data_IF_451364664275
#
_entry.id   IF_451364664275
#
_cell.length_a   1.000
_cell.length_b   1.000
_cell.length_c   1.000
_cell.angle_alpha   90.00
_cell.angle_beta   90.00
_cell.angle_gamma   90.00
#
_symmetry.space_group_name_H-M   'P 1'
#
loop_
_entity.id
_entity.type
_entity.pdbx_description
1 polymer ?
#
# COMPACT_ATOMS: atom_id res chain seq x y z
N UNK A 1 6.78 -40.40 0.85
CA UNK A 1 6.11 -38.66 -0.03
C UNK A 1 7.43 -37.96 1.05
N UNK A 2 8.24 -36.93 0.19
CA UNK A 2 9.16 -36.55 0.78
C UNK A 2 8.35 -35.34 0.87
N UNK A 3 8.52 -34.76 2.21
CA UNK A 3 8.12 -33.37 2.70
C UNK A 3 9.15 -32.72 2.97
N UNK A 4 9.14 -31.71 2.04
CA UNK A 4 10.12 -30.19 1.80
C UNK A 4 10.14 -29.77 2.92
N UNK A 5 11.32 -29.92 3.55
CA UNK A 5 10.94 -28.44 4.80
C UNK A 5 11.64 -27.73 4.56
N UNK A 6 10.38 -26.60 4.34
CA UNK A 6 10.62 -25.26 3.77
C UNK A 6 10.31 -24.41 5.02
N UNK A 7 11.13 -23.75 5.28
CA UNK A 7 11.29 -22.64 6.78
C UNK A 7 11.37 -21.28 5.81
N UNK A 8 10.25 -20.41 5.81
CA UNK A 8 9.86 -19.25 5.28
C UNK A 8 10.38 -18.38 6.34
N UNK A 9 11.48 -17.93 6.08
CA UNK A 9 11.89 -16.71 7.04
C UNK A 9 11.55 -14.77 6.65
N UNK A 10 10.53 -14.56 7.46
CA UNK A 10 10.44 -12.99 7.33
C UNK A 10 11.16 -12.32 7.90
N UNK A 11 12.04 -11.14 7.57
CA UNK A 11 12.38 -9.68 8.04
C UNK A 11 11.22 -8.32 8.44
N UNK A 12 10.65 -8.39 9.55
CA UNK A 12 9.65 -6.90 9.67
C UNK A 12 10.86 -5.77 9.93
N UNK A 13 10.60 -4.92 9.40
CA UNK A 13 11.24 -3.52 9.60
C UNK A 13 9.88 -3.08 10.54
N UNK A 14 10.65 -1.61 11.23
CA UNK A 14 9.69 -1.27 11.54
C UNK A 14 8.67 0.13 10.82
N UNK A 15 7.58 0.14 11.43
CA UNK A 15 6.97 0.62 10.68
C UNK A 15 6.79 2.21 10.40
N UNK A 16 6.71 2.69 9.18
CA UNK A 16 7.15 4.27 9.04
C UNK A 16 5.73 4.86 8.24
N UNK A 17 5.53 6.12 8.37
CA UNK A 17 4.65 7.01 7.83
C UNK A 17 4.91 7.75 6.86
N UNK A 18 4.41 7.58 5.91
CA UNK A 18 4.46 8.24 3.80
C UNK A 18 3.82 8.97 4.13
N UNK A 19 4.34 10.12 4.34
CA UNK A 19 3.74 11.20 3.94
C UNK A 19 3.09 11.76 2.42
N UNK A 20 2.31 12.42 2.08
CA UNK A 20 2.60 12.66 0.30
C UNK A 20 3.93 13.46 0.30
N UNK A 21 4.32 13.41 -1.06
CA UNK A 21 4.85 14.66 -1.63
C UNK A 21 5.36 16.36 -1.81
N UNK A 22 3.90 15.99 -1.51
CA UNK A 22 3.07 17.44 -1.26
C UNK A 22 2.27 17.97 -0.32
N UNK A 23 1.96 19.17 0.41
CA UNK A 23 1.53 19.07 1.34
C UNK A 23 -0.47 18.95 1.25
N UNK A 24 -1.01 18.21 1.71
CA UNK A 24 -2.18 17.84 1.58
C UNK A 24 -3.27 18.81 1.69
N UNK A 25 -3.83 19.69 0.95
CA UNK A 25 -4.88 20.72 0.88
C UNK A 25 -5.54 20.71 2.44
N UNK A 26 -6.32 21.85 2.77
CA UNK A 26 -6.79 21.45 4.39
C UNK A 26 -8.39 21.54 3.31
N UNK A 27 -8.68 20.35 3.35
CA UNK A 27 -10.16 20.34 3.17
C UNK A 27 -11.04 19.13 3.99
N UNK A 28 -12.19 18.98 3.93
CA UNK A 28 -13.47 18.36 4.80
C UNK A 28 -14.04 18.16 3.60
N UNK A 29 -13.68 16.45 3.83
CA UNK A 29 -14.88 15.53 3.25
C UNK A 29 -15.61 14.63 3.57
N UNK A 30 -17.23 15.27 3.63
CA UNK A 30 -18.30 14.84 4.02
C UNK A 30 -18.51 13.11 3.89
N UNK A 31 -19.27 12.56 4.92
CA UNK A 31 -19.26 11.60 4.62
C UNK A 31 -20.65 11.45 4.02
N UNK A 32 -20.46 9.95 3.04
CA UNK A 32 -21.75 9.61 2.81
C UNK A 32 -22.47 8.38 3.93
N UNK A 33 -23.85 8.44 3.52
CA UNK A 33 -24.48 7.27 4.46
C UNK A 33 -24.06 5.79 4.41
N UNK A 34 -23.35 5.60 3.22
CA UNK A 34 -22.22 4.75 2.90
C UNK A 34 -20.88 4.43 4.32
N UNK A 35 -20.63 5.51 4.19
CA UNK A 35 -18.99 5.69 4.72
C UNK A 35 -19.08 5.31 6.76
N UNK A 36 -20.78 5.57 6.90
CA UNK A 36 -21.07 5.67 8.39
C UNK A 36 -21.87 4.42 8.62
N UNK A 37 -21.49 3.34 7.62
CA UNK A 37 -22.09 2.20 8.23
C UNK A 37 -20.62 1.15 8.78
N UNK A 38 -21.11 1.05 10.29
CA UNK A 38 -20.23 0.01 11.01
C UNK A 38 -19.78 -0.92 10.71
N UNK A 39 -20.54 -1.92 10.09
CA UNK A 39 -19.67 -3.39 9.28
C UNK A 39 -18.85 -3.09 8.38
N UNK A 40 -18.84 -1.34 7.78
CA UNK A 40 -17.68 -1.54 6.90
C UNK A 40 -16.43 -0.45 7.25
N UNK A 41 -16.96 -0.42 8.99
CA UNK A 41 -15.31 -0.19 9.97
C UNK A 41 -14.40 -1.09 10.19
N UNK A 42 -13.55 -1.67 9.31
CA UNK A 42 -12.83 -2.56 8.76
C UNK A 42 -11.64 -2.63 8.44
N UNK A 43 -10.38 -2.67 8.19
CA UNK A 43 -9.37 -2.88 7.49
C UNK A 43 -9.40 -4.08 6.32
N UNK A 44 -9.84 -4.28 5.24
CA UNK A 44 -9.83 -5.06 4.54
C UNK A 44 -8.27 -5.65 4.12
N UNK A 45 -7.85 -7.13 4.69
CA UNK A 45 -6.93 -7.74 4.19
C UNK A 45 -6.54 -8.11 3.07
N UNK A 46 -6.26 -7.06 2.03
CA UNK A 46 -5.48 -8.06 1.00
C UNK A 46 -4.49 -8.52 0.69
N UNK A 47 -3.71 -9.43 -0.48
CA UNK A 47 -2.36 -9.83 0.01
C UNK A 47 -2.57 -10.27 -1.93
N UNK A 48 -1.02 -8.88 -2.52
CA UNK A 48 -1.10 -8.82 -3.90
C UNK A 48 0.85 -10.22 -3.90
N UNK A 49 0.53 -11.01 -4.51
CA UNK A 49 1.64 -11.91 -5.16
C UNK A 49 1.69 -11.74 -6.48
N UNK A 50 2.98 -11.41 -6.94
CA UNK A 50 3.48 -11.09 -8.05
C UNK A 50 4.62 -11.92 -8.52
N UNK A 51 4.92 -12.12 -9.69
CA UNK A 51 5.48 -13.41 -10.39
C UNK A 51 7.22 -12.54 -10.10
N UNK A 52 8.22 -13.38 -10.17
CA UNK A 52 9.45 -12.49 -10.55
C UNK A 52 9.58 -12.04 -12.04
N UNK A 53 9.99 -10.96 -11.94
CA UNK A 53 10.65 -10.07 -12.63
C UNK A 53 12.24 -9.49 -13.14
N UNK A 54 12.92 -10.17 -13.99
CA UNK A 54 14.18 -9.90 -13.83
C UNK A 54 14.58 -8.45 -14.45
N UNK A 55 13.70 -7.76 -14.58
CA UNK A 55 14.07 -6.16 -15.35
C UNK A 55 14.09 -5.28 -13.91
N UNK A 56 13.65 -5.64 -12.63
CA UNK A 56 13.73 -5.02 -11.51
C UNK A 56 14.70 -5.88 -10.37
N UNK A 57 15.56 -6.43 -11.04
CA UNK A 57 16.65 -6.75 -10.49
C UNK A 57 17.76 -5.88 -10.26
N UNK A 58 18.25 -6.19 -8.66
CA UNK A 58 18.87 -4.49 -8.21
C UNK A 58 18.35 -3.64 -7.62
N UNK A 59 16.66 -3.61 -8.13
CA UNK A 59 15.75 -2.45 -7.53
C UNK A 59 15.32 -2.68 -5.96
N UNK A 60 15.80 -2.03 -4.92
CA UNK A 60 15.18 -1.36 -3.52
C UNK A 60 13.32 -1.62 -4.01
N UNK A 61 13.08 -2.70 -3.38
CA UNK A 61 11.52 -2.48 -3.70
C UNK A 61 10.53 -1.60 -2.23
N UNK A 62 11.24 -1.64 -1.14
CA UNK A 62 10.41 -0.63 -0.37
C UNK A 62 10.73 0.97 -1.18
N UNK A 63 11.74 1.42 -1.32
CA UNK A 63 12.18 2.36 -2.11
C UNK A 63 11.54 2.80 -3.49
N UNK A 64 10.98 1.31 -4.11
CA UNK A 64 9.90 1.86 -5.29
C UNK A 64 8.61 1.79 -5.03
N UNK A 65 7.89 1.29 -3.84
CA UNK A 65 6.87 1.26 -3.43
C UNK A 65 6.78 3.01 -2.81
N UNK A 66 7.52 3.24 -2.05
CA UNK A 66 7.12 4.65 -1.39
C UNK A 66 7.50 5.79 -2.35
N UNK A 67 8.61 5.62 -3.32
CA UNK A 67 8.46 6.86 -4.86
C UNK A 67 7.48 6.85 -5.30
N UNK A 68 6.94 5.66 -5.55
CA UNK A 68 5.61 5.59 -6.38
C UNK A 68 4.14 6.41 -5.45
N UNK A 69 4.09 5.59 -4.36
CA UNK A 69 2.81 6.10 -3.76
C UNK A 69 3.21 8.04 -3.63
N UNK A 70 4.50 8.31 -2.91
CA UNK A 70 4.28 9.33 -3.27
C UNK A 70 3.93 10.50 -4.22
N UNK A 71 4.20 10.14 -5.26
CA UNK A 71 4.00 10.35 -7.02
C UNK A 71 2.78 10.78 -7.26
N UNK A 72 1.65 9.73 -7.21
CA UNK A 72 0.40 9.31 -7.14
C UNK A 72 -0.41 10.81 -6.51
N UNK A 73 -0.31 11.26 -5.61
CA UNK A 73 -0.81 12.28 -4.89
C UNK A 73 -0.95 13.83 -6.04
N UNK A 74 0.00 13.61 -7.12
CA UNK A 74 -0.51 14.90 -8.15
C UNK A 74 -1.37 15.04 -9.28
N UNK A 75 -2.41 13.90 -8.85
CA UNK A 75 -3.80 13.39 -10.13
C UNK A 75 -4.91 13.39 -9.04
N UNK A 76 -5.42 14.12 -8.05
CA UNK A 76 -6.49 14.28 -7.25
C UNK A 76 -7.47 14.82 -8.15
N UNK A 77 -7.76 14.36 -9.50
CA UNK A 77 -9.07 14.39 -9.89
C UNK A 77 -10.08 13.17 -10.13
N UNK A 78 -10.27 12.59 -8.99
CA UNK A 78 -11.53 11.22 -9.17
C UNK A 78 -12.78 12.11 -8.31
N UNK A 79 -12.97 12.70 -9.62
CA UNK A 79 -14.51 13.00 -9.12
C UNK A 79 -15.24 11.93 -9.27
N UNK A 80 -16.22 11.70 -7.81
CA UNK A 80 -17.19 11.04 -8.06
C UNK A 80 -18.16 12.07 -7.50
#
# INVERSE_FOLDING_TARGET
MQTIDFSFQVRKCQPELIAPANPTPYEFKQLSDIDDQQSLRFHAPFVNIYHHNPSLEGRDPVKVIIDTYMRYHLTGNISQ
#
